data_IF_087871600547
#
_entry.id   IF_087871600547
#
_cell.length_a   1.000
_cell.length_b   1.000
_cell.length_c   1.000
_cell.angle_alpha   90.00
_cell.angle_beta   90.00
_cell.angle_gamma   90.00
#
_symmetry.space_group_name_H-M   'P 1'
#
loop_
_entity.id
_entity.type
_entity.pdbx_description
1 polymer ?
#
# COMPACT_ATOMS: atom_id res chain seq x y z
N UNK A 1 -5.09 -13.05 5.80
CA UNK A 1 -5.39 -11.47 4.79
C UNK A 1 -5.71 -10.94 6.62
N UNK A 2 -4.74 -9.68 6.35
CA UNK A 2 -5.53 -8.89 8.00
C UNK A 2 -5.09 -7.54 7.07
N UNK A 3 -5.73 -6.78 8.13
CA UNK A 3 -5.70 -5.22 7.33
C UNK A 3 -4.96 -4.15 8.75
N UNK A 4 -3.72 -3.17 8.77
CA UNK A 4 -3.64 -2.53 9.71
C UNK A 4 -4.50 -0.85 9.32
N UNK A 5 -4.49 -0.68 10.61
CA UNK A 5 -5.31 0.90 10.52
C UNK A 5 -5.16 1.95 11.36
N UNK A 6 -4.28 2.89 10.81
CA UNK A 6 -3.65 3.99 11.56
C UNK A 6 -4.60 5.45 12.02
N UNK A 7 -4.79 5.90 12.75
CA UNK A 7 -5.33 6.76 12.89
C UNK A 7 -4.94 8.03 13.44
N UNK A 8 -4.82 8.95 12.99
CA UNK A 8 -4.02 10.68 13.47
C UNK A 8 -4.59 12.00 12.55
N UNK A 9 -4.39 12.71 12.94
CA UNK A 9 -4.82 14.20 11.95
C UNK A 9 -3.99 14.29 10.90
N UNK A 10 -3.19 13.25 10.30
CA UNK A 10 -2.59 13.38 9.13
C UNK A 10 -2.52 12.50 8.14
N UNK A 11 -3.43 12.19 7.14
CA UNK A 11 -4.39 11.54 6.24
C UNK A 11 -2.56 10.67 6.16
N UNK A 12 -1.98 11.50 5.25
CA UNK A 12 -0.37 11.07 4.22
C UNK A 12 0.43 10.46 5.04
N UNK A 13 0.66 10.65 6.48
CA UNK A 13 1.14 10.36 7.83
C UNK A 13 0.56 8.88 8.28
N UNK A 14 -0.71 8.79 8.18
CA UNK A 14 -1.45 7.59 8.71
C UNK A 14 -1.23 6.52 7.65
N UNK A 15 -1.14 6.90 5.97
CA UNK A 15 -0.64 5.82 5.07
C UNK A 15 0.84 5.34 5.02
N UNK A 16 2.16 5.74 5.23
CA UNK A 16 2.77 5.97 5.77
C UNK A 16 3.38 5.50 6.90
N UNK A 17 2.36 5.69 7.89
CA UNK A 17 2.92 4.78 9.11
C UNK A 17 2.44 3.23 9.11
N UNK A 18 1.08 3.17 8.41
CA UNK A 18 0.62 1.83 8.26
C UNK A 18 0.88 0.94 7.30
N UNK A 19 1.58 1.64 6.06
CA UNK A 19 3.06 0.72 5.46
C UNK A 19 4.04 0.16 6.49
N UNK A 20 4.49 1.48 6.85
CA UNK A 20 6.00 0.66 7.46
C UNK A 20 5.47 -0.37 8.69
N UNK A 21 4.31 -0.04 9.13
CA UNK A 21 3.59 -1.50 9.97
C UNK A 21 3.50 -2.83 9.28
N UNK A 22 3.15 -3.20 7.75
CA UNK A 22 3.19 -4.06 7.18
C UNK A 22 4.82 -5.08 6.64
N UNK A 23 5.48 -4.40 7.33
CA UNK A 23 6.76 -5.29 7.16
C UNK A 23 6.94 -6.46 7.65
N UNK A 24 7.39 -7.82 7.43
CA UNK A 24 7.08 -8.72 7.77
C UNK A 24 5.83 -9.50 7.70
N UNK A 25 5.12 -8.52 7.04
CA UNK A 25 3.34 -9.42 6.95
C UNK A 25 2.95 -8.85 5.26
N UNK A 26 4.18 -8.73 4.40
CA UNK A 26 4.00 -8.53 2.89
C UNK A 26 3.26 -9.53 2.10
N UNK A 27 2.17 -10.05 1.51
CA UNK A 27 2.41 -10.89 0.36
C UNK A 27 3.57 -11.21 -0.42
N UNK A 28 4.03 -12.69 -0.32
CA UNK A 28 4.82 -12.63 -1.34
C UNK A 28 4.73 -12.49 -2.83
N UNK A 29 5.76 -12.26 -3.34
CA UNK A 29 6.25 -11.68 -4.56
C UNK A 29 5.00 -12.58 -5.40
N UNK A 30 4.82 -13.98 -5.72
CA UNK A 30 3.86 -14.89 -6.37
C UNK A 30 2.50 -14.20 -6.54
N UNK A 31 2.39 -13.83 -5.46
CA UNK A 31 0.73 -13.25 -5.44
C UNK A 31 0.30 -11.99 -5.13
N UNK A 32 1.30 -10.67 -5.70
CA UNK A 32 1.17 -9.57 -5.54
C UNK A 32 0.38 -9.44 -7.22
N UNK A 33 -0.71 -8.37 -7.02
CA UNK A 33 -1.42 -7.80 -8.06
C UNK A 33 -0.64 -7.10 -8.74
N UNK A 34 0.30 -6.16 -8.32
CA UNK A 34 1.11 -5.72 -9.24
C UNK A 34 1.96 -6.11 -10.02
N UNK A 35 2.36 -7.76 -10.08
CA UNK A 35 3.07 -8.37 -10.94
C UNK A 35 2.15 -8.91 -12.14
N UNK A 36 0.75 -8.69 -11.88
CA UNK A 36 -0.17 -8.54 -13.31
C UNK A 36 -0.59 -7.68 -14.03
N UNK A 37 -0.73 -7.52 -15.52
CA UNK A 37 -1.17 -6.47 -16.00
C UNK A 37 -2.49 -6.91 -16.59
N UNK A 38 -3.71 -5.79 -16.66
CA UNK A 38 -4.68 -5.89 -17.06
C UNK A 38 -5.12 -4.84 -18.14
N UNK A 39 -5.16 -5.11 -19.31
CA UNK A 39 -5.26 -3.64 -20.39
C UNK A 39 -4.50 -2.71 -20.33
N UNK A 40 -3.57 -3.54 -20.26
CA UNK A 40 -2.10 -2.99 -20.60
C UNK A 40 -1.77 -1.87 -19.56
N UNK A 41 -2.42 -1.96 -18.00
CA UNK A 41 -1.98 -0.89 -17.27
C UNK A 41 -1.56 -2.18 -15.92
N UNK A 42 -0.96 -2.14 -15.04
CA UNK A 42 -0.06 -2.59 -14.06
C UNK A 42 -1.33 -2.55 -12.64
N UNK A 43 -1.55 -3.54 -11.97
CA UNK A 43 -2.50 -2.94 -10.62
C UNK A 43 -1.81 -2.78 -9.80
N UNK A 44 -2.23 -1.49 -8.96
CA UNK A 44 -1.57 -1.32 -8.02
C UNK A 44 -1.79 -2.33 -6.88
N UNK A 45 -0.52 -2.41 -6.08
CA UNK A 45 -0.57 -3.33 -4.78
C UNK A 45 -0.93 -2.69 -3.39
N UNK A 46 -1.18 -1.86 -3.35
CA UNK A 46 -1.04 -0.64 -2.41
C UNK A 46 -1.27 0.61 -2.75
N UNK A 47 -2.59 1.06 -2.07
CA UNK A 47 -2.73 2.77 -2.48
C UNK A 47 -1.52 3.68 -1.42
N UNK A 48 -0.62 4.64 -2.18
CA UNK A 48 -0.31 5.65 -0.89
C UNK A 48 -0.53 6.53 -1.46
N UNK A 49 0.15 8.19 -0.93
CA UNK A 49 -0.73 9.37 -1.62
C UNK A 49 0.21 9.60 -2.53
N UNK A 50 -0.34 10.29 -3.90
CA UNK A 50 0.47 10.36 -4.68
C UNK A 50 1.06 11.90 -4.83
N UNK A 51 0.93 12.56 -3.65
CA UNK A 51 2.07 13.75 -3.60
C UNK A 51 2.02 13.79 -1.77
N UNK A 52 2.79 13.07 -1.54
CA UNK A 52 2.91 13.02 0.33
C UNK A 52 3.55 14.40 0.69
N UNK A 53 3.43 16.20 -0.09
CA UNK A 53 4.30 17.08 0.30
C UNK A 53 3.42 17.78 0.27
N UNK A 54 2.25 17.73 -0.12
CA UNK A 54 1.42 18.97 -0.22
C UNK A 54 0.41 19.41 0.43
#
# INVERSE_FOLDING_TARGET
>A
MGAIGVSGDGIDQDDLIAAAGTVGFVAPMAIRADQQQYQRARLPYAKFPRNPDL
#
